data_IF_711679391824
#
_entry.id   IF_711679391824
#
_cell.length_a   1.000
_cell.length_b   1.000
_cell.length_c   1.000
_cell.angle_alpha   90.00
_cell.angle_beta   90.00
_cell.angle_gamma   90.00
#
_symmetry.space_group_name_H-M   'P 1'
#
loop_
_entity.id
_entity.type
_entity.pdbx_description
1 polymer ?
#
# COMPACT_ATOMS: atom_id res chain seq x y z
N UNK A 1 26.73 37.49 -27.05
CA UNK A 1 25.77 38.36 -26.50
C UNK A 1 25.97 37.28 -24.95
N UNK A 2 26.41 37.74 -23.88
CA UNK A 2 26.40 36.75 -23.05
C UNK A 2 25.56 37.43 -22.14
N UNK A 3 24.49 36.63 -21.46
CA UNK A 3 23.23 36.89 -20.68
C UNK A 3 23.73 36.73 -19.31
N UNK A 4 23.86 38.17 -18.73
CA UNK A 4 23.65 38.37 -17.33
C UNK A 4 22.66 37.93 -16.88
N UNK A 5 22.63 36.71 -15.62
CA UNK A 5 21.67 36.30 -14.96
C UNK A 5 21.56 37.37 -13.56
N UNK A 6 20.82 38.32 -13.92
CA UNK A 6 20.19 39.05 -12.30
C UNK A 6 19.29 38.22 -12.07
N UNK A 7 19.73 37.72 -10.69
CA UNK A 7 18.69 37.23 -9.46
C UNK A 7 17.54 37.81 -9.33
N UNK A 8 16.62 37.61 -10.76
CA UNK A 8 15.23 37.78 -10.16
C UNK A 8 14.77 36.89 -9.96
N UNK A 9 14.62 36.90 -8.11
CA UNK A 9 13.76 35.91 -7.56
C UNK A 9 12.56 34.98 -7.90
N UNK A 10 11.70 35.87 -9.08
CA UNK A 10 10.66 35.19 -9.41
C UNK A 10 10.89 34.49 -10.21
N UNK A 11 11.85 34.57 -11.45
CA UNK A 11 12.06 34.44 -12.86
C UNK A 11 12.22 32.46 -12.58
N UNK A 12 10.86 32.39 -12.20
CA UNK A 12 10.79 30.68 -12.33
C UNK A 12 10.92 29.67 -13.70
N UNK A 13 11.24 30.17 -14.20
CA UNK A 13 11.03 29.67 -15.89
C UNK A 13 12.81 28.40 -15.97
N UNK A 14 13.35 28.72 -15.36
CA UNK A 14 14.41 27.65 -15.64
C UNK A 14 14.08 26.32 -14.51
N UNK A 15 12.93 26.86 -13.49
CA UNK A 15 12.35 25.72 -12.37
C UNK A 15 10.96 25.01 -13.35
N UNK A 16 10.34 25.49 -14.10
CA UNK A 16 9.26 25.36 -15.27
C UNK A 16 9.50 24.36 -16.10
N UNK A 17 11.20 24.61 -16.57
CA UNK A 17 11.41 23.86 -17.32
C UNK A 17 12.31 22.52 -16.82
N UNK A 18 12.73 22.63 -16.11
CA UNK A 18 12.82 21.22 -15.21
C UNK A 18 11.74 20.52 -14.91
N UNK A 19 10.70 21.17 -14.20
CA UNK A 19 9.58 20.25 -13.72
C UNK A 19 8.73 19.66 -15.34
N UNK A 20 9.39 20.33 -16.47
CA UNK A 20 8.31 19.87 -17.59
C UNK A 20 9.42 18.92 -18.13
N UNK A 21 10.53 19.06 -18.35
CA UNK A 21 11.34 17.92 -19.06
C UNK A 21 11.59 16.44 -18.67
N UNK A 22 11.46 16.68 -16.59
CA UNK A 22 11.30 15.51 -16.23
C UNK A 22 9.90 15.16 -15.80
N UNK A 23 8.77 15.85 -16.27
CA UNK A 23 7.42 15.48 -15.91
C UNK A 23 7.07 15.41 -14.93
N UNK A 24 7.98 16.08 -13.64
CA UNK A 24 7.98 16.02 -11.92
C UNK A 24 6.34 16.43 -11.87
N UNK A 25 5.09 15.90 -11.34
CA UNK A 25 4.52 16.73 -10.95
C UNK A 25 4.42 16.26 -9.70
N UNK A 26 4.15 18.44 -9.41
CA UNK A 26 4.48 18.59 -7.59
C UNK A 26 2.85 18.34 -7.13
N UNK A 27 1.97 18.00 -7.95
CA UNK A 27 0.67 17.87 -7.28
C UNK A 27 0.40 17.03 -5.95
N UNK A 28 0.37 17.70 -5.16
CA UNK A 28 -0.44 17.15 -3.67
C UNK A 28 -1.09 15.66 -3.95
N UNK A 29 -0.31 14.53 -3.45
CA UNK A 29 -1.12 13.35 -3.80
C UNK A 29 -2.18 13.52 -2.79
N UNK A 30 -3.56 13.37 -3.90
CA UNK A 30 -4.93 13.50 -3.47
C UNK A 30 -5.04 12.39 -3.23
N UNK A 31 -5.05 12.23 -2.03
CA UNK A 31 -5.92 10.65 -1.25
C UNK A 31 -6.92 10.25 -1.63
N UNK A 32 -7.47 9.69 -2.85
CA UNK A 32 -8.45 8.92 -3.29
C UNK A 32 -9.43 7.88 -1.95
N UNK A 33 -10.22 7.60 -2.60
CA UNK A 33 -11.50 6.76 -1.19
C UNK A 33 -10.67 5.11 -1.30
N UNK A 34 -10.36 4.84 -1.99
CA UNK A 34 -9.56 3.41 -2.24
C UNK A 34 -8.00 3.47 -1.52
N UNK A 35 -7.57 4.82 -1.48
CA UNK A 35 -6.30 4.76 -0.81
C UNK A 35 -6.30 4.65 1.24
N UNK A 36 -7.67 6.17 1.09
CA UNK A 36 -7.82 5.56 2.74
C UNK A 36 -8.23 4.42 3.14
N UNK A 37 -8.87 2.86 2.65
CA UNK A 37 -9.31 1.72 3.07
C UNK A 37 -7.77 0.80 2.61
N UNK A 38 -7.05 1.07 1.81
CA UNK A 38 -5.47 0.70 1.41
C UNK A 38 -4.74 1.17 2.58
N UNK A 39 -4.32 2.61 3.03
CA UNK A 39 -3.43 2.83 4.25
C UNK A 39 -4.49 2.60 5.75
N UNK A 40 -5.56 2.41 6.10
CA UNK A 40 -6.19 1.94 6.62
C UNK A 40 -5.88 0.11 7.19
N UNK A 41 -6.08 -0.74 6.09
CA UNK A 41 -5.58 -1.97 5.92
C UNK A 41 -4.06 -2.54 5.79
N UNK A 42 -3.32 -2.03 5.72
CA UNK A 42 -1.85 -1.45 5.41
C UNK A 42 -1.52 -1.20 7.22
N UNK A 43 -2.03 -0.61 7.98
CA UNK A 43 -1.62 -0.76 9.30
C UNK A 43 -2.13 -1.64 9.92
N UNK A 44 -3.38 -1.97 9.80
CA UNK A 44 -4.22 -3.07 10.34
C UNK A 44 -3.25 -4.73 9.92
N UNK A 45 -2.70 -4.44 8.79
CA UNK A 45 -2.00 -6.04 8.04
C UNK A 45 -0.88 -6.31 8.32
N UNK A 46 0.47 -5.32 9.14
CA UNK A 46 1.37 -5.52 9.19
C UNK A 46 1.89 -6.54 9.60
N UNK A 47 1.27 -7.38 11.05
CA UNK A 47 1.46 -8.08 11.14
C UNK A 47 2.10 -9.28 10.33
N UNK A 48 1.49 -9.47 9.41
CA UNK A 48 1.72 -10.43 8.47
C UNK A 48 3.32 -10.09 7.16
N UNK A 49 3.84 -9.03 7.77
CA UNK A 49 5.13 -8.63 7.34
C UNK A 49 6.13 -9.56 8.28
N UNK A 50 7.23 -10.01 7.92
CA UNK A 50 8.46 -10.06 8.49
C UNK A 50 9.25 -9.12 9.27
N UNK A 51 9.54 -9.85 10.72
CA UNK A 51 9.92 -8.45 11.25
C UNK A 51 11.52 -7.64 11.08
N UNK A 52 12.13 -8.62 9.92
CA UNK A 52 12.94 -8.06 9.52
C UNK A 52 12.96 -6.99 8.68
N UNK A 53 11.81 -6.90 7.92
CA UNK A 53 11.29 -6.21 7.13
C UNK A 53 10.75 -4.97 7.57
N UNK A 54 10.16 -4.99 8.78
CA UNK A 54 9.20 -4.21 9.61
C UNK A 54 10.84 -3.13 10.57
N UNK A 55 11.43 -3.85 10.64
CA UNK A 55 12.52 -3.07 11.33
C UNK A 55 12.94 -2.05 10.32
N UNK A 56 13.43 -2.42 8.64
CA UNK A 56 14.10 -1.58 7.38
C UNK A 56 12.63 -0.87 7.62
N UNK A 57 11.44 -0.84 7.56
CA UNK A 57 10.38 0.35 7.61
C UNK A 57 10.46 1.11 9.02
N UNK A 58 10.79 0.65 9.91
CA UNK A 58 11.34 1.51 10.77
C UNK A 58 12.64 2.48 10.74
N UNK A 59 13.47 2.18 10.38
CA UNK A 59 14.80 2.73 9.61
C UNK A 59 14.10 3.62 8.88
N UNK A 60 13.41 3.39 7.73
CA UNK A 60 12.86 4.26 6.36
C UNK A 60 12.22 5.74 6.75
N UNK A 61 11.33 4.93 7.80
CA UNK A 61 10.29 6.41 8.88
C UNK A 61 11.95 6.69 9.47
N UNK A 62 12.59 6.34 9.98
CA UNK A 62 13.51 7.59 10.76
C UNK A 62 13.52 7.42 12.07
N UNK A 63 13.05 6.31 12.59
CA UNK A 63 12.66 5.63 14.04
C UNK A 63 14.12 5.19 14.57
N UNK A 64 14.50 5.30 15.55
CA UNK A 64 15.95 4.70 16.15
C UNK A 64 15.75 4.08 16.99
N UNK A 65 16.65 3.26 17.32
CA UNK A 65 17.04 2.12 19.03
C UNK A 65 15.96 1.16 18.46
N UNK A 66 15.52 0.64 17.35
CA UNK A 66 14.64 -0.15 17.08
C UNK A 66 15.27 -2.24 16.93
N UNK A 67 16.87 -1.80 16.57
CA UNK A 67 17.10 -3.07 16.54
C UNK A 67 16.94 -4.11 17.44
N UNK A 68 17.02 -3.78 18.72
CA UNK A 68 17.01 -4.89 20.21
C UNK A 68 15.92 -5.33 20.60
N UNK A 69 14.84 -4.44 19.76
CA UNK A 69 13.42 -4.75 20.12
C UNK A 69 12.83 -6.20 19.85
N UNK A 70 12.07 -7.42 20.36
CA UNK A 70 11.31 -8.25 19.60
C UNK A 70 10.42 -7.99 18.64
N UNK A 71 9.78 -9.09 18.16
CA UNK A 71 8.64 -9.08 16.83
C UNK A 71 7.64 -8.31 17.31
N UNK A 72 6.87 -8.52 18.48
CA UNK A 72 5.88 -7.91 19.15
C UNK A 72 5.75 -6.53 19.09
N UNK A 73 7.02 -5.98 19.95
CA UNK A 73 7.33 -4.57 20.35
C UNK A 73 7.72 -4.03 18.73
N UNK A 74 8.20 -4.76 17.64
CA UNK A 74 8.89 -3.66 16.48
C UNK A 74 7.41 -3.61 15.84
N UNK A 75 6.57 -4.43 15.89
CA UNK A 75 5.10 -4.31 14.94
C UNK A 75 4.05 -3.22 15.68
N UNK A 76 4.12 -3.63 17.23
CA UNK A 76 3.27 -2.89 17.77
C UNK A 76 3.79 -0.98 17.72
N UNK A 77 5.30 -0.97 17.71
CA UNK A 77 5.76 0.44 17.29
C UNK A 77 5.14 0.84 15.78
N UNK A 78 5.72 0.46 15.23
CA UNK A 78 5.28 0.00 13.86
C UNK A 78 4.17 0.92 13.33
N UNK A 79 2.77 0.05 13.96
CA UNK A 79 1.43 0.61 13.78
C UNK A 79 1.24 1.50 14.70
N UNK A 80 1.45 2.23 15.57
CA UNK A 80 1.82 3.45 16.47
C UNK A 80 2.43 4.92 15.54
N UNK A 81 3.49 4.59 14.65
CA UNK A 81 4.24 5.32 13.53
C UNK A 81 3.71 5.26 12.49
N UNK A 82 2.82 4.33 11.96
CA UNK A 82 2.32 4.06 10.52
C UNK A 82 0.90 5.19 10.51
N UNK A 83 0.52 5.27 11.72
CA UNK A 83 -0.87 6.09 11.77
C UNK A 83 -0.61 7.70 11.97
N UNK A 84 0.32 7.77 11.88
CA UNK A 84 0.54 9.58 12.10
C UNK A 84 1.99 10.00 10.86
N UNK A 85 1.93 9.22 10.06
CA UNK A 85 3.07 9.07 8.61
C UNK A 85 2.09 9.38 7.27
N UNK A 86 2.59 10.47 6.56
CA UNK A 86 1.99 10.61 5.31
C UNK A 86 1.52 9.62 4.76
N UNK A 87 0.43 9.73 4.08
CA UNK A 87 -0.12 8.42 3.31
C UNK A 87 0.71 8.09 2.24
N UNK A 88 1.54 8.43 1.72
CA UNK A 88 2.16 8.09 0.03
C UNK A 88 3.19 7.51 0.97
N UNK A 89 4.13 7.45 2.05
CA UNK A 89 5.24 6.37 2.48
C UNK A 89 4.04 4.91 2.88
N UNK A 90 2.90 4.87 3.27
CA UNK A 90 2.29 3.77 4.03
C UNK A 90 1.45 3.12 2.17
N UNK A 91 1.51 3.94 1.43
CA UNK A 91 0.98 3.37 0.08
C UNK A 91 1.93 2.71 -0.87
N UNK A 92 3.34 3.21 -0.43
CA UNK A 92 4.88 2.67 -0.69
C UNK A 92 5.36 1.41 -0.10
N UNK A 93 4.65 1.51 1.38
CA UNK A 93 4.51 0.02 1.47
C UNK A 93 3.81 -1.31 1.44
N UNK A 94 2.90 -0.23 0.79
CA UNK A 94 1.71 -0.94 0.66
C UNK A 94 2.23 -2.04 -1.05
N UNK A 95 2.44 -1.19 -1.58
CA UNK A 95 3.18 -1.50 -3.21
C UNK A 95 4.43 -2.63 -3.46
N UNK A 96 5.44 -2.26 -2.12
CA UNK A 96 6.54 -2.67 -1.80
C UNK A 96 6.01 -4.37 -1.22
N UNK A 97 5.24 -4.56 -0.49
CA UNK A 97 4.76 -5.90 0.25
C UNK A 97 3.01 -6.22 -0.28
N UNK A 98 2.79 -5.66 -1.53
CA UNK A 98 2.19 -6.28 -1.82
C UNK A 98 0.98 -7.33 -1.96
N UNK A 99 1.41 -8.31 -2.89
CA UNK A 99 1.02 -10.19 -2.31
C UNK A 99 0.47 -10.76 -1.04
N UNK A 100 1.87 -9.81 0.26
CA UNK A 100 1.83 -10.61 1.52
C UNK A 100 0.45 -9.11 2.31
N UNK A 101 0.46 -8.40 1.73
CA UNK A 101 -0.76 -7.91 2.28
C UNK A 101 -2.48 -7.59 1.50
N UNK A 102 -2.04 -8.03 0.11
CA UNK A 102 -3.36 -8.32 -0.37
C UNK A 102 -4.65 -9.44 -0.02
N UNK A 103 -5.49 -9.77 -0.51
CA UNK A 103 -6.48 -10.47 0.34
C UNK A 103 -7.07 -12.14 -0.55
N UNK A 104 -7.21 -12.60 0.86
CA UNK A 104 -7.06 -13.87 0.03
C UNK A 104 -8.79 -14.31 0.50
N UNK A 105 -9.65 -15.53 -0.79
CA UNK A 105 -10.75 -15.31 -1.06
C UNK A 105 -11.85 -15.24 0.23
N UNK A 106 -11.47 -14.96 1.41
CA UNK A 106 -12.18 -15.36 2.26
C UNK A 106 -12.30 -13.94 2.83
N UNK A 107 -11.29 -13.26 2.54
CA UNK A 107 -11.03 -11.79 2.76
C UNK A 107 -11.91 -11.18 1.51
N UNK A 108 -11.99 -11.86 0.65
CA UNK A 108 -12.58 -10.59 -0.70
C UNK A 108 -14.24 -11.23 0.00
N UNK A 109 -14.87 -12.48 0.45
CA UNK A 109 -16.64 -12.23 0.87
C UNK A 109 -16.83 -11.70 1.71
N UNK A 110 -15.47 -11.47 2.93
CA UNK A 110 -16.40 -10.30 4.01
C UNK A 110 -16.33 -9.30 3.50
N UNK A 111 -15.11 -8.73 2.39
CA UNK A 111 -15.21 -7.33 2.52
C UNK A 111 -16.47 -6.74 1.35
N UNK A 112 -16.81 -7.69 0.75
CA UNK A 112 -18.01 -7.59 -0.71
C UNK A 112 -18.94 -7.98 -0.21
N UNK A 113 -19.09 -8.85 1.17
CA UNK A 113 -20.53 -9.09 1.77
C UNK A 113 -20.96 -10.00 0.88
N UNK A 114 -20.75 -11.16 0.23
CA UNK A 114 -20.68 -12.15 -0.35
C UNK A 114 -20.96 -13.30 -0.03
N UNK A 115 -21.69 -14.33 -0.09
CA UNK A 115 -21.72 -15.86 0.24
C UNK A 115 -20.30 -16.74 -0.69
N UNK A 116 -19.45 -17.54 -0.42
CA UNK A 116 -18.55 -18.24 -1.44
C UNK A 116 -19.27 -19.37 -2.50
N UNK A 117 -20.40 -19.18 -2.49
CA UNK A 117 -20.98 -19.25 -3.43
C UNK A 117 -21.22 -18.53 -4.80
N UNK A 118 -21.20 -17.21 -4.23
CA UNK A 118 -21.32 -16.43 -5.07
C UNK A 118 -19.58 -15.88 -5.41
N UNK A 119 -18.71 -15.48 -4.62
CA UNK A 119 -17.45 -15.52 -4.63
C UNK A 119 -17.11 -16.88 -5.69
N UNK A 120 -17.36 -18.13 -5.65
CA UNK A 120 -16.85 -19.15 -6.79
C UNK A 120 -17.39 -18.56 -8.09
N UNK A 121 -18.50 -17.90 -8.10
CA UNK A 121 -18.81 -17.33 -9.33
C UNK A 121 -18.06 -16.73 -10.06
N UNK A 122 -17.70 -15.57 -9.21
CA UNK A 122 -16.91 -14.45 -9.90
C UNK A 122 -15.88 -14.59 -9.22
N UNK A 123 -14.91 -15.47 -8.96
CA UNK A 123 -13.56 -15.60 -8.60
C UNK A 123 -12.41 -15.30 -9.65
N UNK A 124 -13.30 -15.81 -11.11
CA UNK A 124 -12.58 -15.41 -12.48
C UNK A 124 -12.72 -14.13 -12.98
N UNK A 125 -13.40 -13.48 -12.68
CA UNK A 125 -13.22 -12.11 -12.78
C UNK A 125 -12.45 -11.30 -12.38
N UNK A 126 -12.09 -11.67 -11.20
CA UNK A 126 -11.32 -11.08 -10.33
C UNK A 126 -9.91 -11.00 -10.61
N UNK A 127 -8.80 -9.56 -9.73
CA UNK A 127 -7.60 -9.94 -10.46
C UNK A 127 -7.10 -10.07 -9.42
N UNK A 128 -6.33 -11.17 -9.99
CA UNK A 128 -5.08 -12.41 -9.02
C UNK A 128 -3.68 -11.23 -8.70
N UNK A 129 -2.95 -11.16 -7.58
CA UNK A 129 -1.86 -10.63 -7.34
C UNK A 129 -0.89 -11.21 -7.37
N UNK A 130 -1.06 -12.60 -6.66
CA UNK A 130 -0.16 -13.67 -6.46
C UNK A 130 -0.85 -14.83 -5.65
N UNK A 131 0.18 -16.03 -5.39
CA UNK A 131 -0.14 -16.94 -5.09
C UNK A 131 0.70 -17.14 -3.27
N UNK A 132 0.01 -17.71 -2.87
CA UNK A 132 0.69 -18.18 -1.18
C UNK A 132 0.79 -19.70 -0.69
N UNK A 133 1.39 -20.10 -0.77
CA UNK A 133 1.32 -21.46 0.56
C UNK A 133 1.10 -21.28 1.45
N UNK A 134 -0.44 -21.82 1.83
CA UNK A 134 -0.64 -22.26 3.20
C UNK A 134 -0.99 -23.47 3.53
N UNK A 135 -0.65 -24.03 4.32
CA UNK A 135 -1.15 -25.43 4.89
C UNK A 135 -2.43 -25.06 5.32
N UNK A 136 -3.11 -26.43 4.51
CA UNK A 136 -4.80 -26.66 5.14
C UNK A 136 -4.54 -28.54 4.89
N UNK A 137 -5.03 -28.85 6.57
CA UNK A 137 -5.16 -30.00 6.82
C UNK A 137 -3.59 -31.04 6.69
N UNK A 138 -2.59 -30.28 7.31
CA UNK A 138 -1.35 -30.62 7.56
C UNK A 138 -0.91 -30.81 5.78
N UNK A 139 -1.28 -30.47 4.87
CA UNK A 139 -1.32 -30.50 3.20
C UNK A 139 -0.72 -28.64 3.07
N UNK A 140 0.43 -28.72 2.36
CA UNK A 140 0.68 -27.53 1.32
C UNK A 140 -0.18 -27.13 0.50
N UNK A 141 -0.81 -26.60 0.23
CA UNK A 141 -1.58 -25.84 -1.32
C UNK A 141 -1.07 -24.54 -1.37
N UNK A 142 -1.40 -24.16 -2.39
CA UNK A 142 -0.56 -23.03 -3.46
C UNK A 142 -2.28 -21.77 -3.60
N UNK A 143 -2.53 -21.11 -2.75
CA UNK A 143 -3.63 -20.28 -2.86
C UNK A 143 -3.38 -18.70 -3.56
N UNK A 144 -4.46 -18.42 -4.37
CA UNK A 144 -4.48 -17.04 -4.98
C UNK A 144 -4.72 -15.88 -3.73
N UNK A 145 -3.94 -15.14 -3.87
CA UNK A 145 -4.13 -13.47 -3.60
C UNK A 145 -4.74 -13.07 -4.19
N UNK A 146 -5.78 -12.35 -4.04
CA UNK A 146 -6.87 -11.02 -4.84
C UNK A 146 -6.04 -9.57 -4.93
N UNK A 147 -6.18 -8.64 -5.20
CA UNK A 147 -6.25 -7.18 -5.67
C UNK A 147 -6.55 -6.57 -4.76
N UNK A 148 -6.11 -6.58 -3.53
CA UNK A 148 -7.16 -5.32 -2.62
C UNK A 148 -7.23 -4.04 -3.26
N UNK A 149 -7.19 -3.01 -3.96
CA UNK A 149 -7.10 -2.24 -4.46
C UNK A 149 -8.59 -2.50 -5.64
N UNK A 150 -8.18 -3.11 -6.51
CA UNK A 150 -9.03 -3.82 -7.20
C UNK A 150 -10.86 -4.26 -6.51
N UNK A 151 -10.21 -4.90 -5.58
CA UNK A 151 -11.67 -5.47 -4.47
C UNK A 151 -12.29 -3.96 -4.13
N UNK A 152 -11.60 -2.92 -3.54
CA UNK A 152 -12.20 -2.32 -3.42
C UNK A 152 -12.92 -1.48 -4.28
N UNK A 153 -12.14 -1.09 -5.85
CA UNK A 153 -12.92 -0.48 -6.64
C UNK A 153 -14.33 -0.99 -7.03
N UNK A 154 -14.74 -2.62 -7.16
CA UNK A 154 -15.77 -3.37 -6.87
C UNK A 154 -16.51 -3.00 -5.71
N UNK A 155 -16.00 -2.73 -4.30
CA UNK A 155 -17.37 -2.73 -3.74
C UNK A 155 -17.58 -0.99 -3.56
N UNK A 156 -16.70 -0.01 -4.16
CA UNK A 156 -17.29 1.29 -4.39
C UNK A 156 -17.78 1.13 -5.43
N UNK A 157 -17.96 0.88 -6.36
CA UNK A 157 -19.10 0.71 -7.35
C UNK A 157 -20.27 0.35 -7.59
N UNK A 158 -20.06 -1.36 -6.39
CA UNK A 158 -21.40 -1.60 -6.19
C UNK A 158 -22.16 -0.30 -4.67
N UNK A 159 -21.47 0.34 -4.05
CA UNK A 159 -22.34 0.96 -3.70
C UNK A 159 -23.13 2.57 -4.21
N UNK A 160 -22.68 2.57 -5.56
CA UNK A 160 -23.05 3.83 -6.36
C UNK A 160 -24.13 3.75 -7.20
N UNK A 161 -24.38 2.27 -7.24
CA UNK A 161 -25.46 1.77 -7.89
C UNK A 161 -26.82 1.63 -6.96
#
# INVERSE_FOLDING_TARGET
MRIKYRHNKENNMLYNIFLNVYEIDYRPYKIDDIDKFIVKDTIHLIDRIITSECKKILGKIGIKKYTNLREKEVKELLKKHLSNVEPEIVLNIYNEHKVKLDMFGYEVCEVLNISKWKFNKIKHTLKISGTQVVNINCKPKIINKYDRRFIYEILINKNKL
#
